data_IF_563779890384
#
_entry.id   IF_563779890384
#
_cell.length_a   1.000
_cell.length_b   1.000
_cell.length_c   1.000
_cell.angle_alpha   90.00
_cell.angle_beta   90.00
_cell.angle_gamma   90.00
#
_symmetry.space_group_name_H-M   'P 1'
#
loop_
_entity.id
_entity.type
_entity.pdbx_description
1 polymer ?
#
# COMPACT_ATOMS: atom_id res chain seq x y z
N UNK A 1 2.39 -3.54 16.45
CA UNK A 1 2.58 -1.89 16.42
C UNK A 1 2.88 -1.33 14.73
N UNK A 2 3.02 -0.36 14.72
CA UNK A 2 3.19 0.12 13.04
C UNK A 2 4.61 0.19 13.19
N UNK A 3 5.44 0.13 12.23
CA UNK A 3 6.52 0.38 11.71
C UNK A 3 6.67 2.13 11.11
N UNK A 4 8.21 2.19 11.33
CA UNK A 4 8.13 3.57 10.27
C UNK A 4 8.07 3.03 8.90
N UNK A 5 7.65 4.18 7.90
CA UNK A 5 7.76 3.63 6.40
C UNK A 5 9.27 3.53 5.40
N UNK A 6 10.25 4.18 6.28
CA UNK A 6 11.53 4.20 6.03
C UNK A 6 11.84 2.47 6.41
N UNK A 7 11.67 2.34 7.35
CA UNK A 7 12.12 0.78 7.98
C UNK A 7 11.93 -0.21 6.70
N UNK A 8 10.38 0.41 6.40
CA UNK A 8 9.78 -0.95 5.53
C UNK A 8 10.45 -0.70 4.12
N UNK A 9 10.29 0.02 3.65
CA UNK A 9 11.23 0.24 2.14
C UNK A 9 11.97 -0.19 1.86
N UNK A 10 12.92 -0.18 3.58
CA UNK A 10 14.22 -0.68 3.18
C UNK A 10 14.21 -2.10 3.55
N UNK A 11 13.61 -3.00 3.79
CA UNK A 11 13.54 -4.13 4.62
C UNK A 11 14.12 -4.92 3.95
N UNK A 12 15.02 -5.63 4.57
CA UNK A 12 15.65 -6.93 3.54
C UNK A 12 14.66 -7.98 3.59
N UNK A 13 13.51 -8.29 3.83
CA UNK A 13 13.00 -9.21 3.89
C UNK A 13 11.91 -8.79 2.67
N UNK A 14 11.51 -7.92 1.83
CA UNK A 14 10.84 -7.67 0.79
C UNK A 14 12.26 -7.01 -0.31
N UNK A 15 13.18 -7.36 0.01
CA UNK A 15 14.55 -7.16 -1.24
C UNK A 15 14.37 -8.12 -2.40
N UNK A 16 14.67 -7.80 -3.83
CA UNK A 16 14.00 -9.00 -4.67
C UNK A 16 13.17 -9.53 -4.55
N UNK A 17 12.04 -8.89 -3.83
CA UNK A 17 10.39 -9.22 -4.49
C UNK A 17 9.56 -8.19 -5.17
N UNK A 18 8.46 -8.51 -5.66
CA UNK A 18 7.42 -7.96 -6.32
C UNK A 18 6.88 -7.97 -4.66
N UNK A 19 6.55 -6.21 -5.18
CA UNK A 19 5.86 -5.42 -3.89
C UNK A 19 4.35 -4.38 -4.41
N UNK A 20 3.33 -4.65 -3.87
CA UNK A 20 2.76 -3.64 -4.00
C UNK A 20 2.65 -2.90 -3.08
N UNK A 21 2.60 -2.06 -3.20
CA UNK A 21 2.58 -0.22 -2.22
C UNK A 21 1.27 0.47 -2.59
N UNK A 22 0.26 0.68 -1.47
CA UNK A 22 -0.39 1.48 -1.34
C UNK A 22 -1.21 2.28 -0.49
N UNK A 23 -0.69 3.41 -0.96
CA UNK A 23 -0.45 5.11 0.33
C UNK A 23 -1.94 5.22 0.60
N UNK A 24 -2.31 5.04 1.84
CA UNK A 24 -3.54 5.34 2.39
C UNK A 24 -3.76 6.35 4.08
N UNK A 25 -4.89 6.54 4.46
CA UNK A 25 -5.31 7.01 5.47
C UNK A 25 -6.66 6.59 6.34
N UNK A 26 -6.56 6.80 7.07
CA UNK A 26 -7.53 6.48 8.01
C UNK A 26 -9.21 7.83 7.58
N UNK A 27 -8.48 8.86 7.39
CA UNK A 27 -9.25 9.86 7.25
C UNK A 27 -9.59 9.75 5.79
N UNK A 28 -9.13 9.00 4.79
CA UNK A 28 -9.14 9.00 3.56
C UNK A 28 -10.00 8.30 2.84
N UNK A 29 -11.58 8.88 2.33
CA UNK A 29 -12.58 8.12 2.07
C UNK A 29 -12.65 7.10 0.90
N UNK A 30 -12.13 7.71 -0.20
CA UNK A 30 -11.50 6.90 -1.56
C UNK A 30 -10.52 5.30 -0.79
N UNK A 31 -9.50 5.29 0.25
CA UNK A 31 -8.84 4.76 0.48
C UNK A 31 -9.89 3.28 1.20
N UNK A 32 -11.00 3.66 2.27
CA UNK A 32 -11.98 2.73 2.47
C UNK A 32 -12.85 2.46 1.39
N UNK A 33 -13.00 2.67 0.13
CA UNK A 33 -13.65 1.77 -0.98
C UNK A 33 -12.64 1.18 -1.45
N UNK A 34 -11.42 1.31 -1.71
CA UNK A 34 -10.93 0.17 -2.03
C UNK A 34 -10.04 -0.69 -1.25
N UNK A 35 -10.32 -0.79 0.31
CA UNK A 35 -9.39 -0.99 1.30
C UNK A 35 -9.74 -2.81 0.98
N UNK A 36 -11.18 -3.21 0.53
CA UNK A 36 -11.49 -4.17 0.38
C UNK A 36 -10.96 -5.03 -0.91
N UNK A 37 -10.38 -5.28 -1.38
CA UNK A 37 -9.77 -5.31 -2.58
C UNK A 37 -8.48 -5.88 -2.23
N UNK A 38 -8.18 -5.13 -1.24
CA UNK A 38 -6.67 -5.64 -0.82
C UNK A 38 -6.64 -7.28 -0.44
N UNK A 39 -7.45 -7.56 0.11
CA UNK A 39 -7.57 -8.49 0.95
C UNK A 39 -8.39 -10.13 -0.30
N UNK A 40 -8.78 -9.37 -1.60
CA UNK A 40 -9.04 -10.05 -2.73
C UNK A 40 -7.56 -10.46 -3.05
N UNK A 41 -6.63 -9.24 -3.30
CA UNK A 41 -5.32 -9.66 -3.96
C UNK A 41 -4.10 -10.65 -3.12
N UNK A 42 -4.54 -10.35 -1.89
CA UNK A 42 -3.43 -11.22 -1.09
C UNK A 42 -4.27 -12.79 -0.88
N UNK A 43 -5.85 -13.06 -0.93
CA UNK A 43 -5.84 -14.21 -1.37
C UNK A 43 -5.33 -14.97 -1.77
N UNK A 44 -5.27 -14.57 -3.59
CA UNK A 44 -5.06 -14.65 -4.70
C UNK A 44 -4.10 -14.86 -4.95
N UNK A 45 -2.79 -14.27 -3.97
CA UNK A 45 -1.47 -13.83 -4.41
C UNK A 45 -0.81 -14.05 -3.30
N UNK A 46 -0.88 -15.21 -2.44
CA UNK A 46 -0.36 -15.09 -1.14
C UNK A 46 0.93 -15.07 -1.15
N UNK A 47 1.75 -15.13 -2.20
CA UNK A 47 2.94 -14.58 -1.99
C UNK A 47 3.59 -13.34 -1.98
N UNK A 48 2.81 -12.61 -2.48
CA UNK A 48 2.70 -11.16 -3.10
C UNK A 48 3.03 -10.17 -1.69
N UNK A 49 3.78 -9.50 -1.56
CA UNK A 49 4.04 -8.86 -0.56
C UNK A 49 3.31 -7.53 -0.78
N UNK A 50 2.38 -6.60 0.21
CA UNK A 50 1.70 -5.63 0.29
C UNK A 50 1.50 -4.83 1.25
N UNK A 51 2.42 -3.74 0.94
CA UNK A 51 2.90 -2.79 1.95
C UNK A 51 1.54 -1.36 1.94
N UNK A 52 1.25 -1.42 3.20
CA UNK A 52 0.49 0.14 2.98
C UNK A 52 1.59 1.00 4.01
N UNK A 53 1.41 2.19 3.54
CA UNK A 53 2.09 3.67 3.60
C UNK A 53 1.15 4.32 4.39
N UNK A 54 0.99 4.33 5.47
CA UNK A 54 0.04 5.35 6.15
C UNK A 54 0.35 6.83 6.24
N UNK A 55 -0.19 7.23 5.29
CA UNK A 55 0.09 8.99 5.22
C UNK A 55 -0.32 10.16 5.95
N UNK A 56 0.48 11.03 7.11
CA UNK A 56 -0.04 12.26 7.48
C UNK A 56 -0.99 11.69 8.36
N UNK A 57 -1.02 10.66 9.17
CA UNK A 57 -2.33 10.08 10.13
C UNK A 57 -2.15 10.29 11.49
N UNK A 58 -2.76 9.83 12.49
CA UNK A 58 -2.48 9.48 13.55
C UNK A 58 -2.50 8.22 14.02
N UNK A 59 -1.41 7.90 14.52
CA UNK A 59 -1.27 6.19 15.10
C UNK A 59 -2.44 5.93 15.27
N UNK A 60 -2.92 6.17 16.30
CA UNK A 60 -4.29 5.05 16.96
C UNK A 60 -5.27 5.11 15.75
N UNK A 61 -5.48 6.21 14.93
CA UNK A 61 -6.30 6.51 14.18
C UNK A 61 -6.57 5.61 13.33
N UNK A 62 -4.84 5.13 12.60
CA UNK A 62 -4.79 4.46 11.46
C UNK A 62 -4.72 2.81 12.49
N UNK A 63 -4.44 2.71 13.37
CA UNK A 63 -5.04 1.39 14.20
C UNK A 63 -5.73 0.69 14.55
N UNK A 64 -6.98 2.02 15.11
CA UNK A 64 -8.26 1.76 14.36
C UNK A 64 -9.68 1.47 13.38
N UNK A 65 -8.80 1.80 12.48
CA UNK A 65 -9.10 1.70 11.04
C UNK A 65 -9.33 0.05 10.48
N UNK A 66 -7.44 -0.33 11.04
CA UNK A 66 -7.46 -1.23 10.81
C UNK A 66 -7.69 -2.45 11.41
N UNK A 67 -8.05 -2.42 12.75
CA UNK A 67 -8.73 -3.46 13.45
C UNK A 67 -10.38 -3.34 13.03
N UNK A 68 -11.06 -1.96 12.75
CA UNK A 68 -12.32 -1.99 12.27
C UNK A 68 -12.42 -2.77 10.98
N UNK A 69 -11.30 -2.29 10.31
CA UNK A 69 -11.80 -2.77 8.93
C UNK A 69 -11.04 -3.91 8.26
N UNK A 70 -10.25 -4.11 9.20
CA UNK A 70 -9.47 -5.37 9.02
C UNK A 70 -7.78 -4.81 8.32
N UNK A 71 -7.26 -5.66 8.58
CA UNK A 71 -5.88 -5.64 7.68
C UNK A 71 -4.97 -6.16 6.43
N UNK A 72 -5.14 -5.74 5.69
CA UNK A 72 -4.71 -6.64 4.32
C UNK A 72 -3.10 -7.01 4.01
N UNK A 73 -2.20 -5.62 4.65
CA UNK A 73 -0.92 -5.73 4.39
C UNK A 73 0.06 -6.80 4.82
N UNK A 74 0.40 -6.97 4.18
CA UNK A 74 2.22 -7.34 5.11
C UNK A 74 2.81 -6.49 6.04
N UNK A 75 3.12 -5.33 5.80
CA UNK A 75 3.24 -4.44 7.00
C UNK A 75 2.58 -3.17 6.32
N UNK A 76 2.78 -2.99 7.35
CA UNK A 76 2.09 -1.00 7.49
C UNK A 76 3.54 -0.12 8.21
N UNK A 77 3.59 1.03 7.26
CA UNK A 77 4.69 2.33 7.70
C UNK A 77 3.99 2.88 7.84
N UNK A 78 4.67 4.02 8.93
CA UNK A 78 3.44 5.16 8.72
C UNK A 78 4.77 6.33 9.02
N UNK A 79 3.97 7.25 7.97
CA UNK A 79 5.04 8.25 7.49
C UNK A 79 4.16 9.81 7.51
N UNK A 80 4.79 9.95 8.62
CA UNK A 80 3.97 11.09 9.54
C UNK A 80 4.35 12.44 9.25
N UNK A 81 5.83 12.40 8.58
CA UNK A 81 6.15 14.01 7.58
C UNK A 81 5.95 13.84 6.12
N UNK A 82 5.30 12.09 5.34
CA UNK A 82 4.98 12.93 4.07
C UNK A 82 6.18 12.63 3.27
N UNK A 83 7.15 12.39 4.30
CA UNK A 83 8.70 12.54 3.35
C UNK A 83 8.88 11.12 2.31
N UNK A 84 8.38 9.85 2.77
CA UNK A 84 7.87 8.69 1.75
C UNK A 84 7.04 9.10 0.51
N UNK A 85 5.91 9.29 1.12
CA UNK A 85 5.16 9.69 -0.37
C UNK A 85 5.81 10.61 -1.13
N UNK A 86 6.63 11.72 -0.87
CA UNK A 86 7.30 13.01 -1.55
C UNK A 86 8.39 12.20 -2.49
N UNK A 87 9.05 11.05 -1.75
CA UNK A 87 10.11 10.78 -2.54
C UNK A 87 9.42 9.91 -3.97
N UNK A 88 8.31 9.14 -4.03
CA UNK A 88 7.55 8.75 -4.71
C UNK A 88 6.59 9.38 -5.35
N UNK A 89 6.72 10.50 -5.11
CA UNK A 89 5.79 11.30 -6.41
C UNK A 89 4.01 11.43 -6.07
N UNK A 90 3.71 11.22 -4.68
CA UNK A 90 2.40 11.45 -4.11
C UNK A 90 1.44 12.06 -4.27
N UNK A 91 1.15 12.71 -4.60
CA UNK A 91 0.10 14.22 -4.70
C UNK A 91 -1.22 13.94 -3.72
N UNK A 92 -1.95 12.22 -3.48
CA UNK A 92 -3.10 12.82 -3.33
C UNK A 92 -3.12 11.00 -2.74
N UNK A 93 -4.44 10.73 -2.12
CA UNK A 93 -4.46 9.51 -2.00
C UNK A 93 -5.86 9.18 -2.44
N UNK A 94 -6.18 7.61 -2.64
CA UNK A 94 -4.67 6.85 -2.36
C UNK A 94 -4.11 6.66 -3.75
N UNK A 95 -2.59 6.23 -3.65
CA UNK A 95 -2.41 5.82 -4.59
C UNK A 95 -1.63 4.36 -4.34
N UNK A 96 -1.53 3.68 -5.46
CA UNK A 96 -0.91 2.39 -5.48
C UNK A 96 0.48 1.84 -6.42
N UNK A 97 1.67 1.69 -6.35
CA UNK A 97 1.88 1.16 -6.90
C UNK A 97 2.87 -0.66 -7.09
N UNK A 98 3.31 -0.72 -8.21
CA UNK A 98 3.79 -1.75 -8.24
C UNK A 98 5.19 -1.84 -8.46
N UNK A 99 6.12 -2.40 -7.51
CA UNK A 99 7.57 -2.72 -7.66
C UNK A 99 7.67 -4.15 -8.22
N UNK A 100 9.00 -4.02 -8.89
CA UNK A 100 9.54 -5.41 -9.33
C UNK A 100 10.62 -6.02 -7.91
N UNK A 101 11.39 -6.73 -8.93
CA UNK A 101 12.26 -7.69 -8.11
C UNK A 101 13.51 -7.12 -8.00
N UNK A 102 14.09 -6.44 -9.25
CA UNK A 102 15.27 -5.10 -8.97
C UNK A 102 14.81 -4.28 -8.68
N UNK A 103 13.73 -3.75 -7.97
CA UNK A 103 13.31 -2.84 -7.18
C UNK A 103 12.96 -1.42 -7.48
N UNK A 104 12.40 -1.83 -8.79
CA UNK A 104 11.88 -0.69 -9.91
C UNK A 104 10.31 -0.44 -10.04
N UNK A 105 9.68 0.84 -9.91
CA UNK A 105 8.05 1.12 -9.76
C UNK A 105 8.13 0.47 -11.40
N UNK A 106 7.11 -0.21 -11.71
CA UNK A 106 6.76 -0.72 -12.90
C UNK A 106 5.48 -0.35 -13.14
N UNK A 107 4.48 0.19 -12.20
CA UNK A 107 2.85 0.30 -12.92
C UNK A 107 2.83 1.41 -11.23
N UNK A 108 1.85 2.46 -11.67
CA UNK A 108 1.25 3.54 -10.62
C UNK A 108 0.42 3.65 -11.03
N UNK A 109 -0.55 3.72 -10.26
CA UNK A 109 -2.53 4.24 -10.22
C UNK A 109 -2.99 5.07 -9.68
N UNK A 110 -3.51 6.02 -10.15
CA UNK A 110 -3.61 7.25 -9.17
C UNK A 110 -5.13 7.49 -8.94
N UNK A 111 -6.09 7.70 -7.40
CA UNK A 111 -6.74 7.07 -7.07
C UNK A 111 -7.25 5.53 -6.68
N UNK A 112 -8.95 5.74 -6.16
CA UNK A 112 -8.72 4.61 -5.91
C UNK A 112 -9.18 3.10 -6.85
N UNK A 113 -8.60 2.03 -6.52
CA UNK A 113 -8.90 0.69 -7.11
C UNK A 113 -9.84 0.54 -7.51
N UNK A 114 -10.07 -0.08 -8.49
CA UNK A 114 -11.67 -1.36 -9.46
C UNK A 114 -11.18 -2.61 -9.73
N UNK A 115 -11.77 -3.56 -9.36
CA UNK A 115 -11.93 -4.26 -10.04
C UNK A 115 -11.38 -4.39 -11.13
N UNK A 116 -11.69 -4.09 -11.93
CA UNK A 116 -11.43 -3.88 -13.68
C UNK A 116 -9.85 -3.30 -13.65
N UNK A 117 -9.59 -2.12 -12.55
CA UNK A 117 -7.87 -1.94 -12.87
C UNK A 117 -7.34 -3.24 -12.73
N UNK A 118 -7.32 -3.71 -11.41
CA UNK A 118 -5.83 -4.50 -10.91
C UNK A 118 -6.58 -5.69 -11.83
N UNK A 119 -7.99 -6.56 -12.45
CA UNK A 119 -7.88 -7.49 -13.14
C UNK A 119 -6.98 -7.24 -14.50
N UNK A 120 -7.05 -6.13 -15.09
CA UNK A 120 -6.51 -5.45 -16.59
C UNK A 120 -5.39 -5.07 -16.20
N UNK A 121 -4.88 -4.48 -15.55
CA UNK A 121 -3.52 -3.52 -15.40
C UNK A 121 -2.64 -4.15 -14.11
N UNK A 122 -3.16 -4.51 -13.10
CA UNK A 122 -2.23 -5.22 -12.20
C UNK A 122 -1.52 -6.45 -12.16
N UNK A 123 -2.95 -7.38 -12.32
CA UNK A 123 -2.54 -8.62 -12.64
C UNK A 123 -1.83 -9.43 -13.47
N UNK A 124 -1.87 -8.62 -14.89
CA UNK A 124 -0.72 -9.10 -15.84
C UNK A 124 0.79 -8.45 -15.89
N UNK A 125 0.63 -8.33 -14.48
CA UNK A 125 2.10 -7.67 -13.91
C UNK A 125 2.81 -8.97 -12.25
N UNK A 126 1.57 -9.21 -12.15
CA UNK A 126 2.40 -10.17 -11.38
C UNK A 126 3.09 -11.38 -11.43
#
# INVERSE_FOLDING_TARGET
SLFNANEIVNNENIKNKKVLINFFASWCLPCKVEHPLFFNISKDYPNLYILGINHKDKEEDAKKYLLEDGNPYTFVGVDYDGMIALEFGVFGLPETFLINEDGKIIYKFMGPLTVEIIKNEIIPLL
#
